data_IF_995974968420
#
_entry.id   IF_995974968420
#
_cell.length_a   1.000
_cell.length_b   1.000
_cell.length_c   1.000
_cell.angle_alpha   90.00
_cell.angle_beta   90.00
_cell.angle_gamma   90.00
#
_symmetry.space_group_name_H-M   'P 1'
#
loop_
_entity.id
_entity.type
_entity.pdbx_description
1 polymer ?
#
# COMPACT_ATOMS: atom_id res chain seq x y z
N UNK A 1 -15.52 -33.33 6.95
CA UNK A 1 -13.92 -33.46 6.88
C UNK A 1 -12.99 -32.75 5.89
N UNK A 2 -12.23 -31.92 6.42
CA UNK A 2 -11.27 -31.33 5.17
C UNK A 2 -12.33 -29.85 4.62
N UNK A 3 -11.49 -28.21 4.67
CA UNK A 3 -10.90 -27.70 5.09
C UNK A 3 -11.12 -26.64 4.77
N UNK A 4 -11.30 -25.46 5.43
CA UNK A 4 -10.75 -23.85 5.36
C UNK A 4 -9.40 -23.58 4.88
N UNK A 5 -9.85 -23.21 3.81
CA UNK A 5 -8.71 -22.34 3.06
C UNK A 5 -9.36 -21.00 2.33
N UNK A 6 -8.85 -19.97 3.45
CA UNK A 6 -8.71 -18.47 2.70
C UNK A 6 -9.46 -17.84 1.95
N UNK A 7 -10.49 -17.41 2.50
CA UNK A 7 -11.47 -15.91 2.07
C UNK A 7 -10.27 -14.75 2.23
N UNK A 8 -9.42 -14.76 1.18
CA UNK A 8 -8.29 -13.39 1.73
C UNK A 8 -7.87 -13.09 0.20
N UNK A 9 -8.35 -13.20 -0.57
CA UNK A 9 -7.39 -12.62 -1.97
C UNK A 9 -8.39 -12.09 -2.82
N UNK A 10 -9.49 -11.51 -2.70
CA UNK A 10 -10.18 -10.74 -3.61
C UNK A 10 -10.98 -8.60 -2.51
N UNK A 11 -10.15 -8.42 -1.69
CA UNK A 11 -11.09 -6.89 -1.49
C UNK A 11 -9.44 -5.97 -1.22
N UNK A 12 -8.27 -5.87 -2.10
CA UNK A 12 -7.22 -5.01 -1.86
C UNK A 12 -7.40 -3.82 -3.38
N UNK A 13 -8.59 -4.67 -4.02
CA UNK A 13 -8.62 -3.31 -5.39
C UNK A 13 -9.65 -2.55 -5.31
N UNK A 14 -9.52 -1.12 -5.14
CA UNK A 14 -10.62 -0.04 -4.89
C UNK A 14 -10.04 0.36 -3.38
N UNK A 15 -9.86 1.48 -3.00
CA UNK A 15 -10.37 2.62 -2.81
C UNK A 15 -9.93 4.03 -3.25
N UNK A 16 -10.33 5.34 -3.84
CA UNK A 16 -9.79 6.28 -4.35
C UNK A 16 -9.90 7.01 -3.42
N UNK A 17 -9.15 7.54 -2.93
CA UNK A 17 -9.13 9.12 -1.86
C UNK A 17 -9.54 10.00 -2.72
N UNK A 18 -10.37 10.68 -2.61
CA UNK A 18 -10.92 12.12 -3.48
C UNK A 18 -10.31 13.11 -2.48
N UNK A 19 -8.94 14.13 -2.94
CA UNK A 19 -8.84 15.19 -3.01
C UNK A 19 -7.68 15.81 -4.02
N UNK A 20 -7.77 16.38 -4.66
CA UNK A 20 -7.10 16.82 -5.70
C UNK A 20 -5.61 17.70 -5.16
N UNK A 21 -4.79 16.37 -4.85
CA UNK A 21 -3.13 16.35 -5.08
C UNK A 21 -2.18 15.29 -5.23
N UNK A 22 -1.59 15.21 -6.09
CA UNK A 22 -0.35 14.63 -6.57
C UNK A 22 -0.62 13.51 -5.92
N UNK A 23 -0.87 11.73 -6.94
CA UNK A 23 -0.43 10.47 -6.13
C UNK A 23 0.80 10.49 -6.22
N UNK A 24 1.78 11.42 -5.45
CA UNK A 24 3.51 10.93 -5.66
C UNK A 24 3.47 10.12 -4.40
N UNK A 25 3.02 9.94 -3.35
CA UNK A 25 3.02 9.26 -2.21
C UNK A 25 2.11 8.02 -1.87
N UNK A 26 2.88 7.03 -1.50
CA UNK A 26 2.10 5.83 -1.43
C UNK A 26 2.47 5.09 0.70
N UNK A 27 1.42 4.84 1.22
CA UNK A 27 2.38 4.93 2.68
C UNK A 27 1.57 3.08 2.87
N UNK A 28 2.39 2.50 3.69
CA UNK A 28 2.54 0.70 3.62
C UNK A 28 2.70 0.14 4.60
N UNK A 29 2.23 -0.70 5.50
CA UNK A 29 2.33 -1.55 5.90
C UNK A 29 3.43 -2.80 5.98
N UNK A 30 4.33 -2.69 7.01
CA UNK A 30 5.14 -4.09 7.14
C UNK A 30 4.90 -5.45 6.04
N UNK A 31 3.65 -5.43 6.26
CA UNK A 31 3.20 -6.68 5.50
C UNK A 31 2.56 -6.00 4.02
N UNK A 32 2.16 -4.95 4.00
CA UNK A 32 1.56 -5.27 2.94
C UNK A 32 2.49 -3.93 1.62
N UNK A 33 3.84 -3.72 2.51
CA UNK A 33 4.85 -2.75 1.11
C UNK A 33 5.12 -3.99 0.43
N UNK A 34 5.15 -5.11 -0.22
CA UNK A 34 5.20 -5.63 -1.26
C UNK A 34 4.07 -5.46 -2.55
N UNK A 35 2.76 -5.22 -2.30
CA UNK A 35 1.80 -4.61 -2.60
C UNK A 35 2.03 -3.10 -2.82
N UNK A 36 2.21 -2.42 -2.35
CA UNK A 36 2.68 -0.98 -2.42
C UNK A 36 3.52 -0.84 -3.40
N UNK A 37 4.70 -1.69 -3.53
CA UNK A 37 5.90 -1.40 -4.59
C UNK A 37 5.31 -1.59 -5.84
N UNK A 38 4.71 -2.97 -5.70
CA UNK A 38 4.24 -3.37 -7.18
C UNK A 38 3.22 -2.52 -8.08
N UNK A 39 2.27 -1.89 -7.36
CA UNK A 39 1.64 -0.69 -7.66
C UNK A 39 2.23 0.43 -7.95
N UNK A 40 3.29 1.16 -7.58
CA UNK A 40 4.02 2.43 -7.59
C UNK A 40 5.03 1.89 -8.36
N UNK A 41 5.62 0.77 -8.77
CA UNK A 41 6.52 0.16 -10.17
C UNK A 41 4.99 0.16 -11.93
N UNK A 42 3.80 0.35 -11.44
CA UNK A 42 3.20 -0.30 -12.64
C UNK A 42 2.76 1.34 -12.62
N UNK A 43 2.50 2.27 -11.63
CA UNK A 43 2.19 3.37 -11.86
C UNK A 43 3.20 4.22 -11.76
N UNK A 44 4.42 4.52 -11.32
CA UNK A 44 5.72 5.35 -12.01
C UNK A 44 6.40 4.92 -12.94
N UNK A 45 6.42 3.77 -13.29
CA UNK A 45 6.97 3.46 -14.38
C UNK A 45 8.60 3.48 -14.51
N UNK A 46 8.78 3.52 -12.62
CA UNK A 46 10.65 3.41 -11.91
C UNK A 46 10.28 2.47 -10.61
N UNK A 47 11.75 2.26 -10.30
CA UNK A 47 11.83 2.04 -9.10
C UNK A 47 11.19 3.21 -7.83
N UNK A 48 10.45 2.86 -7.06
CA UNK A 48 10.03 4.22 -5.89
C UNK A 48 11.08 4.15 -4.64
N UNK A 49 11.12 5.03 -4.24
CA UNK A 49 12.18 5.44 -2.76
C UNK A 49 10.89 4.98 -1.67
N UNK A 50 11.68 4.11 -0.73
CA UNK A 50 11.12 3.07 0.24
C UNK A 50 11.85 4.21 1.44
N UNK A 51 11.06 5.06 2.02
CA UNK A 51 11.59 5.59 3.35
C UNK A 51 10.74 5.31 4.42
N UNK A 52 11.35 5.51 5.73
CA UNK A 52 10.41 5.18 7.33
C UNK A 52 9.56 6.02 7.22
N UNK A 53 8.35 5.89 7.89
CA UNK A 53 7.30 6.52 8.03
C UNK A 53 7.88 7.18 9.14
N UNK A 54 8.26 8.68 9.56
CA UNK A 54 8.58 9.58 10.62
C UNK A 54 7.41 10.04 11.71
N UNK A 55 6.02 10.24 10.86
CA UNK A 55 4.75 9.85 11.30
C UNK A 55 3.77 9.40 11.29
N UNK A 56 3.22 8.54 12.02
CA UNK A 56 1.75 7.63 12.18
C UNK A 56 0.80 8.03 10.72
N UNK A 57 1.68 7.39 9.91
CA UNK A 57 0.45 7.01 9.01
C UNK A 57 -0.32 6.00 9.07
N UNK A 58 -1.43 5.95 8.14
CA UNK A 58 -2.44 4.59 8.30
C UNK A 58 -1.68 3.57 6.64
N UNK A 59 -1.69 2.44 6.75
CA UNK A 59 -1.39 1.84 5.45
C UNK A 59 -2.39 1.95 4.72
N UNK A 60 -2.53 1.86 3.86
CA UNK A 60 -3.83 2.72 2.82
C UNK A 60 -4.71 0.75 1.74
N UNK A 61 -4.28 0.21 2.55
CA UNK A 61 -4.25 -1.52 2.28
C UNK A 61 -5.22 -2.05 3.40
N UNK A 62 -4.79 -1.69 4.58
CA UNK A 62 -5.23 -2.66 5.49
C UNK A 62 -5.77 -1.54 7.09
N UNK A 63 -5.58 0.03 7.07
CA UNK A 63 -5.84 0.79 7.86
C UNK A 63 -5.11 0.49 9.25
N UNK A 64 -4.24 -0.21 9.02
CA UNK A 64 -3.07 -0.38 10.15
C UNK A 64 -2.09 0.72 9.86
N UNK A 65 -1.49 0.46 10.79
CA UNK A 65 0.28 1.20 11.25
C UNK A 65 0.78 1.52 10.21
N UNK A 66 1.31 2.52 9.13
CA UNK A 66 1.92 2.22 7.87
C UNK A 66 3.14 2.85 8.65
N UNK A 67 4.27 1.88 8.32
CA UNK A 67 5.50 1.96 8.93
C UNK A 67 6.76 2.58 7.85
N UNK A 68 6.01 2.10 6.24
CA UNK A 68 6.94 2.76 4.81
C UNK A 68 6.37 3.52 4.12
N UNK A 69 7.04 4.61 3.90
CA UNK A 69 6.30 5.79 2.65
C UNK A 69 7.23 5.31 1.35
N UNK A 70 6.42 5.33 0.46
CA UNK A 70 6.82 5.42 -1.00
C UNK A 70 6.90 6.69 -1.67
N UNK A 71 8.34 7.28 -2.37
CA UNK A 71 7.92 8.04 -2.83
C UNK A 71 8.68 8.33 -4.21
N UNK A 72 8.48 9.29 -5.27
CA UNK A 72 9.06 9.33 -7.02
C UNK A 72 9.82 10.34 -6.47
#
# INVERSE_FOLDING_TARGET
MQERFGLWITKCYTERTKNGRTCTMIAACEEHIELALDVAVDEWETAPIVEQAKEPRTCQFCEEKAVYTLTK
#
